data_IF_958339406213
#
_entry.id   IF_958339406213
#
_cell.length_a   1.000
_cell.length_b   1.000
_cell.length_c   1.000
_cell.angle_alpha   90.00
_cell.angle_beta   90.00
_cell.angle_gamma   90.00
#
_symmetry.space_group_name_H-M   'P 1'
#
loop_
_entity.id
_entity.type
_entity.pdbx_description
1 polymer ?
#
# COMPACT_ATOMS: atom_id res chain seq x y z
N UNK A 1 -38.97 -49.67 3.65
CA UNK A 1 -37.46 -50.21 4.08
C UNK A 1 -36.88 -48.89 4.73
N UNK A 2 -36.38 -49.17 5.76
CA UNK A 2 -35.52 -48.21 6.87
C UNK A 2 -34.29 -48.16 6.49
N UNK A 3 -33.76 -47.13 5.92
CA UNK A 3 -32.23 -46.45 5.43
C UNK A 3 -31.97 -46.41 7.07
N UNK A 4 -30.71 -47.70 7.00
CA UNK A 4 -29.93 -47.67 8.44
C UNK A 4 -28.67 -46.53 8.24
N UNK A 5 -28.77 -45.33 8.32
CA UNK A 5 -27.44 -44.89 8.27
C UNK A 5 -26.53 -44.65 9.46
N UNK A 6 -25.47 -46.02 9.31
CA UNK A 6 -24.61 -46.15 10.60
C UNK A 6 -23.67 -45.10 10.61
N UNK A 7 -23.42 -44.76 12.25
CA UNK A 7 -22.71 -43.79 12.67
C UNK A 7 -21.31 -43.47 12.31
N UNK A 8 -20.56 -44.16 11.51
CA UNK A 8 -19.39 -44.37 10.69
C UNK A 8 -19.75 -43.41 9.55
N UNK A 9 -21.02 -43.41 8.46
CA UNK A 9 -20.94 -42.46 7.88
C UNK A 9 -21.64 -41.04 8.33
N UNK A 10 -21.80 -41.07 9.60
CA UNK A 10 -22.01 -39.69 9.75
C UNK A 10 -20.90 -39.07 10.27
N UNK A 11 -19.65 -40.02 11.41
CA UNK A 11 -18.23 -39.36 11.07
C UNK A 11 -17.46 -38.92 9.64
N UNK A 12 -17.80 -40.07 9.13
CA UNK A 12 -17.07 -39.68 7.73
C UNK A 12 -17.73 -38.09 6.80
N UNK A 13 -18.99 -37.69 6.95
CA UNK A 13 -19.65 -37.03 6.40
C UNK A 13 -19.32 -35.46 7.10
N UNK A 14 -18.97 -35.84 8.71
CA UNK A 14 -18.81 -34.46 9.67
C UNK A 14 -17.05 -34.30 9.42
N UNK A 15 -16.26 -35.17 9.02
CA UNK A 15 -15.06 -35.42 8.55
C UNK A 15 -14.55 -34.28 7.32
N UNK A 16 -15.42 -34.73 6.64
CA UNK A 16 -15.32 -33.77 5.42
C UNK A 16 -16.10 -32.51 5.01
N UNK A 17 -16.36 -32.32 6.23
CA UNK A 17 -17.43 -31.10 6.38
C UNK A 17 -16.12 -30.25 7.13
N UNK A 18 -16.03 -30.63 8.05
CA UNK A 18 -14.73 -30.31 9.08
C UNK A 18 -13.16 -29.74 8.05
N UNK A 19 -12.97 -30.99 6.99
CA UNK A 19 -11.83 -30.60 6.25
C UNK A 19 -12.13 -29.47 5.01
N UNK A 20 -13.68 -28.91 4.99
CA UNK A 20 -13.98 -28.34 3.33
C UNK A 20 -14.11 -27.12 4.45
N UNK A 21 -14.20 -26.73 5.50
CA UNK A 21 -14.01 -25.31 6.38
C UNK A 21 -12.69 -25.43 6.35
N UNK A 22 -11.86 -25.88 6.27
CA UNK A 22 -10.36 -25.50 6.26
C UNK A 22 -9.99 -24.63 5.69
N UNK A 23 -10.56 -24.33 4.33
CA UNK A 23 -10.10 -23.62 3.36
C UNK A 23 -10.42 -22.13 2.86
N UNK A 24 -10.37 -21.23 3.75
CA UNK A 24 -10.39 -19.52 2.89
C UNK A 24 -9.37 -18.44 4.25
N UNK A 25 -8.44 -19.45 4.56
CA UNK A 25 -7.36 -18.58 5.28
C UNK A 25 -6.37 -18.23 4.33
N UNK A 26 -6.40 -16.50 4.13
CA UNK A 26 -5.83 -15.90 3.22
C UNK A 26 -4.29 -16.18 3.34
N UNK A 27 -3.31 -16.44 2.35
CA UNK A 27 -2.36 -16.95 2.51
C UNK A 27 -1.38 -15.34 3.01
N UNK A 28 -1.83 -14.12 2.75
CA UNK A 28 -1.10 -12.86 3.17
C UNK A 28 -2.03 -11.85 3.19
N UNK A 29 -2.68 -11.19 4.23
CA UNK A 29 -3.69 -10.05 4.35
C UNK A 29 -2.93 -8.81 3.43
N UNK A 30 -1.74 -8.82 3.36
CA UNK A 30 -0.54 -7.82 3.15
C UNK A 30 -1.35 -7.43 1.40
N UNK A 31 -1.86 -8.55 0.66
CA UNK A 31 -1.54 -8.66 -0.47
C UNK A 31 -3.05 -8.13 -1.11
N UNK A 32 -3.83 -7.65 -0.08
CA UNK A 32 -5.25 -6.92 -0.28
C UNK A 32 -4.71 -5.10 -0.09
N UNK A 33 -3.60 -4.98 0.46
CA UNK A 33 -3.49 -3.57 0.39
C UNK A 33 -2.84 -2.73 -0.77
N UNK A 34 -3.46 -1.86 -1.34
CA UNK A 34 -3.39 -0.99 -2.11
C UNK A 34 -2.57 0.22 -1.75
N UNK A 35 -1.22 0.91 -1.85
CA UNK A 35 -0.72 1.77 -1.10
C UNK A 35 -1.52 3.20 -1.70
N UNK A 36 -1.61 2.95 -3.07
CA UNK A 36 -2.33 4.01 -4.19
C UNK A 36 -3.65 4.94 -3.76
N UNK A 37 -4.42 3.86 -2.95
CA UNK A 37 -5.76 4.25 -2.72
C UNK A 37 -5.39 6.46 -1.67
N UNK A 38 -6.79 7.09 -2.93
CA UNK A 38 -6.57 8.25 -2.37
C UNK A 38 -5.69 8.82 -2.83
N UNK A 39 -4.63 8.58 -3.71
CA UNK A 39 -3.47 9.34 -4.29
C UNK A 39 -3.80 10.06 -5.57
N UNK A 40 -4.90 9.85 -5.93
CA UNK A 40 -5.53 10.42 -6.98
C UNK A 40 -6.36 11.42 -6.70
N UNK A 41 -5.86 12.31 -5.79
CA UNK A 41 -5.79 13.88 -5.27
C UNK A 41 -5.28 15.06 -5.92
N UNK A 42 -6.05 16.28 -5.62
CA UNK A 42 -5.56 17.37 -6.47
C UNK A 42 -5.97 18.37 -5.06
N UNK A 43 -5.31 19.71 -4.87
CA UNK A 43 -5.94 20.65 -4.04
C UNK A 43 -7.50 20.99 -4.12
N UNK A 44 -7.72 21.17 -5.33
CA UNK A 44 -9.12 21.84 -5.01
C UNK A 44 -10.30 20.47 -4.93
N UNK A 45 -10.04 19.26 -5.04
CA UNK A 45 -10.70 18.29 -4.76
C UNK A 45 -9.90 17.23 -4.15
N UNK A 46 -10.19 16.22 -2.63
CA UNK A 46 -9.59 14.99 -2.14
C UNK A 46 -10.11 13.76 -2.38
N UNK A 47 -9.58 13.20 -3.08
CA UNK A 47 -10.06 11.68 -2.80
C UNK A 47 -9.66 10.87 -1.63
N UNK A 48 -8.75 11.57 -1.08
CA UNK A 48 -7.96 10.80 0.16
C UNK A 48 -6.81 11.65 0.86
N UNK A 49 -6.06 12.22 -0.27
CA UNK A 49 -4.73 12.64 0.16
C UNK A 49 -3.52 12.28 0.64
N UNK A 50 -3.35 11.31 0.17
CA UNK A 50 -2.50 10.44 0.41
C UNK A 50 -1.27 9.89 -0.49
N UNK A 51 -0.03 9.34 -0.22
CA UNK A 51 0.96 8.80 -1.07
C UNK A 51 0.97 7.88 -0.44
N UNK A 52 2.22 7.00 -1.35
CA UNK A 52 2.21 5.58 -1.27
C UNK A 52 3.05 5.23 0.10
N UNK A 53 2.76 4.88 0.88
CA UNK A 53 4.16 5.02 2.05
C UNK A 53 4.45 3.80 1.74
N UNK A 54 5.91 3.22 2.09
CA UNK A 54 6.67 2.18 2.26
C UNK A 54 6.91 2.53 3.76
N UNK A 55 6.58 1.36 4.33
CA UNK A 55 6.77 1.19 5.85
C UNK A 55 6.33 0.60 6.68
N UNK A 56 7.34 0.10 7.66
CA UNK A 56 6.81 -0.61 8.87
C UNK A 56 5.66 -0.05 9.67
N UNK A 57 4.27 -1.17 10.22
CA UNK A 57 3.49 -0.04 11.20
C UNK A 57 4.20 0.83 12.01
N UNK A 58 3.96 2.19 11.98
CA UNK A 58 4.67 3.39 13.08
C UNK A 58 5.97 3.19 12.77
N UNK A 59 6.88 3.32 12.04
CA UNK A 59 8.04 3.20 11.00
C UNK A 59 8.41 5.14 11.28
N UNK A 60 9.89 5.04 11.91
CA UNK A 60 10.01 6.36 12.23
C UNK A 60 10.06 6.84 11.06
N UNK A 61 10.33 6.41 9.87
CA UNK A 61 10.65 6.55 8.57
C UNK A 61 9.93 6.29 7.69
N UNK A 62 9.06 6.89 6.69
CA UNK A 62 9.03 6.52 5.46
C UNK A 62 8.98 6.21 4.27
N UNK A 63 9.57 5.92 3.25
CA UNK A 63 9.92 6.20 2.24
C UNK A 63 8.14 6.14 1.16
N UNK A 64 8.90 6.87 -0.04
CA UNK A 64 7.24 7.21 -0.91
C UNK A 64 8.11 7.78 -2.61
N UNK A 65 7.91 7.17 -3.70
CA UNK A 65 8.49 7.67 -4.61
C UNK A 65 7.92 9.35 -4.66
N UNK A 66 8.62 10.06 -5.09
CA UNK A 66 7.85 11.14 -5.34
C UNK A 66 7.62 11.96 -6.85
N UNK A 67 6.73 12.36 -7.15
CA UNK A 67 6.45 13.01 -8.39
C UNK A 67 6.53 14.66 -8.41
N UNK A 68 5.67 15.48 -7.08
CA UNK A 68 6.07 16.60 -6.82
C UNK A 68 7.63 17.18 -6.85
N UNK A 69 7.27 18.66 -6.59
CA UNK A 69 9.00 19.61 -6.39
C UNK A 69 8.85 19.11 -4.95
N UNK A 70 9.95 19.41 -4.66
CA UNK A 70 10.87 19.49 -3.50
C UNK A 70 10.02 20.29 -2.60
N UNK A 71 9.57 20.27 -1.69
CA UNK A 71 8.46 21.61 -0.83
C UNK A 71 7.10 21.51 -1.41
N UNK A 72 6.83 20.67 -2.18
CA UNK A 72 5.30 20.37 -2.32
C UNK A 72 4.54 19.52 -1.43
N UNK A 73 3.35 19.75 -1.27
CA UNK A 73 2.75 19.18 -0.21
C UNK A 73 1.95 17.90 -0.69
N UNK A 74 1.81 18.32 -2.22
CA UNK A 74 1.57 16.82 -3.00
C UNK A 74 2.83 15.95 -3.17
N UNK A 75 3.14 15.56 -2.43
CA UNK A 75 4.46 14.56 -3.17
C UNK A 75 4.64 13.55 -3.88
N UNK A 76 3.51 13.02 -4.05
CA UNK A 76 2.98 11.83 -4.91
C UNK A 76 1.57 12.21 -5.59
N UNK A 77 1.14 12.20 -7.12
CA UNK A 77 0.36 12.17 -7.70
C UNK A 77 0.11 11.12 -8.34
N UNK A 78 -1.24 10.70 -8.77
CA UNK A 78 -1.22 9.04 -9.06
C UNK A 78 -1.04 9.96 -10.63
N UNK A 79 -1.66 10.65 -11.06
CA UNK A 79 -1.91 11.06 -13.25
C UNK A 79 -0.10 11.40 -13.10
N UNK A 80 0.78 12.01 -12.18
CA UNK A 80 2.04 11.95 -12.61
C UNK A 80 2.90 11.26 -13.69
N UNK A 81 3.54 12.00 -14.70
CA UNK A 81 4.19 10.87 -15.67
C UNK A 81 5.57 10.99 -15.56
N UNK A 82 6.03 11.39 -14.31
CA UNK A 82 7.37 11.56 -13.99
C UNK A 82 8.23 11.11 -11.96
N UNK A 83 8.47 10.08 -12.21
CA UNK A 83 9.42 10.61 -10.46
C UNK A 83 10.65 11.07 -10.71
N UNK A 84 10.68 11.68 -9.58
CA UNK A 84 11.91 12.93 -9.88
C UNK A 84 12.58 12.16 -8.09
N UNK A 85 12.55 11.36 -7.90
CA UNK A 85 13.52 10.89 -6.88
C UNK A 85 12.39 9.78 -5.45
N UNK A 86 12.80 9.01 -4.48
CA UNK A 86 12.86 8.10 -3.86
C UNK A 86 12.87 8.65 -2.34
N UNK A 87 11.81 9.29 -1.95
CA UNK A 87 12.07 10.65 -0.68
C UNK A 87 11.65 9.80 0.81
N UNK A 88 12.92 9.94 1.47
CA UNK A 88 11.92 9.78 2.92
C UNK A 88 11.54 11.01 3.59
N UNK A 89 10.35 10.66 4.24
CA UNK A 89 9.30 11.72 4.08
C UNK A 89 8.52 11.25 5.78
N UNK A 90 8.32 12.05 6.27
CA UNK A 90 7.30 12.26 7.83
C UNK A 90 6.39 12.88 7.53
N UNK A 91 5.71 13.52 5.89
CA UNK A 91 4.67 14.21 5.68
C UNK A 91 3.18 13.60 6.55
N UNK A 92 2.51 14.31 7.12
CA UNK A 92 1.17 13.53 7.94
C UNK A 92 -0.11 14.19 6.85
N UNK A 93 0.50 15.10 6.55
CA UNK A 93 -0.63 15.36 4.84
C UNK A 93 0.09 16.75 4.49
N UNK A 94 -0.44 16.96 3.20
CA UNK A 94 -0.19 17.77 2.00
C UNK A 94 -0.10 19.25 2.71
N UNK A 95 -1.59 19.22 3.79
CA UNK A 95 -1.14 20.43 4.00
C UNK A 95 -0.14 20.79 5.24
N UNK A 96 0.06 19.64 6.06
CA UNK A 96 1.18 19.88 6.84
C UNK A 96 2.64 20.39 6.49
N UNK A 97 2.27 19.67 5.06
CA UNK A 97 3.80 19.39 4.49
C UNK A 97 5.13 18.43 5.24
N UNK A 98 6.40 18.25 5.00
CA UNK A 98 7.03 17.65 5.58
C UNK A 98 8.22 18.06 6.37
N UNK A 99 9.24 17.03 6.61
CA UNK A 99 10.17 17.60 8.05
C UNK A 99 11.18 16.45 8.09
N UNK A 100 12.54 16.56 7.97
CA UNK A 100 13.96 16.22 7.85
C UNK A 100 13.50 15.26 6.50
N UNK A 101 13.32 15.43 6.10
CA UNK A 101 12.77 14.57 4.25
C UNK A 101 14.42 14.64 3.15
N UNK A 102 14.82 14.06 2.50
CA UNK A 102 15.47 13.96 1.67
C UNK A 102 15.16 13.30 0.47
N UNK A 103 15.71 13.25 -0.52
CA UNK A 103 15.59 12.34 -1.53
C UNK A 103 16.73 11.48 -2.45
N UNK A 104 16.66 10.52 -3.03
CA UNK A 104 17.77 9.90 -4.02
C UNK A 104 16.87 9.38 -5.05
N UNK A 105 17.98 9.84 -6.38
CA UNK A 105 17.29 9.64 -7.52
C UNK A 105 18.42 8.87 -8.08
N UNK A 106 18.55 7.59 -8.95
CA UNK A 106 19.49 7.17 -9.46
C UNK A 106 19.16 7.04 -10.90
N UNK A 107 20.34 8.09 -11.47
CA UNK A 107 19.98 8.09 -13.12
C UNK A 107 21.67 7.60 -13.67
N UNK A 108 21.07 7.26 -14.91
CA UNK A 108 22.32 7.56 -16.33
C UNK A 108 22.33 8.27 -17.29
N UNK A 109 23.45 8.36 -17.21
CA UNK A 109 23.73 9.17 -18.32
C UNK A 109 25.04 10.18 -17.70
N UNK A 110 24.56 11.54 -18.43
CA UNK A 110 25.42 12.59 -17.82
C UNK A 110 24.79 12.71 -15.98
N UNK A 111 26.23 13.73 -15.47
CA UNK A 111 25.39 14.08 -13.98
C UNK A 111 24.22 15.19 -13.62
N UNK A 112 23.31 15.13 -13.41
CA UNK A 112 22.36 16.61 -13.60
C UNK A 112 21.94 16.60 -12.07
N UNK A 113 21.93 17.91 -11.38
CA UNK A 113 21.12 18.15 -10.03
C UNK A 113 20.33 19.56 -10.74
N UNK A 114 19.48 19.58 -10.34
CA UNK A 114 18.14 20.16 -11.11
C UNK A 114 17.11 20.45 -9.54
N UNK A 115 17.39 21.58 -8.53
CA UNK A 115 16.91 21.86 -7.27
C UNK A 115 14.92 22.07 -7.41
N UNK A 116 14.77 22.54 -8.50
CA UNK A 116 13.17 22.84 -8.99
C UNK A 116 13.40 24.00 -10.17
#
# INVERSE_FOLDING_TARGET
MKTHFSFKHLLFLGGAVLYSLQSSAVKNPVDYVSTLVGTQSKFELSTGNTYPATALPWGMNFWTPQTGKMGDGWAYTYDADKIRGFKQTHQPSPWMNDYGQFAIMPITGGLVFDDG
#
